data_IF_879286249933
#
_entry.id   IF_879286249933
#
_cell.length_a   1.000
_cell.length_b   1.000
_cell.length_c   1.000
_cell.angle_alpha   90.00
_cell.angle_beta   90.00
_cell.angle_gamma   90.00
#
_symmetry.space_group_name_H-M   'P 1'
#
loop_
_entity.id
_entity.type
_entity.pdbx_description
1 polymer ?
#
# COMPACT_ATOMS: atom_id res chain seq x y z
N UNK A 1 25.57 -6.78 -42.00
CA UNK A 1 25.80 -5.16 -41.45
C UNK A 1 24.47 -5.77 -40.74
N UNK A 2 24.20 -3.87 -39.81
CA UNK A 2 22.89 -3.72 -39.28
C UNK A 2 22.12 -3.22 -40.37
N UNK A 3 21.92 -3.16 -41.44
CA UNK A 3 21.23 -3.43 -43.13
C UNK A 3 20.51 -4.89 -43.04
N UNK A 4 21.06 -5.81 -42.85
CA UNK A 4 20.84 -6.90 -43.38
C UNK A 4 19.69 -7.90 -42.47
N UNK A 5 19.12 -7.10 -40.99
CA UNK A 5 18.41 -7.17 -39.93
C UNK A 5 16.85 -6.55 -40.27
N UNK A 6 17.09 -5.46 -41.27
CA UNK A 6 15.88 -4.64 -41.09
C UNK A 6 14.46 -5.77 -42.20
N UNK A 7 13.85 -6.53 -41.36
CA UNK A 7 12.69 -7.11 -41.52
C UNK A 7 12.88 -8.54 -40.55
N UNK A 8 13.94 -8.59 -39.78
CA UNK A 8 13.46 -9.77 -39.32
C UNK A 8 12.99 -9.80 -38.20
N UNK A 9 11.84 -10.94 -38.00
CA UNK A 9 10.53 -10.89 -37.40
C UNK A 9 11.14 -11.61 -35.53
N UNK A 10 10.86 -11.42 -34.60
CA UNK A 10 11.31 -12.26 -33.41
C UNK A 10 9.52 -12.60 -33.00
N UNK A 11 9.24 -14.10 -32.70
CA UNK A 11 8.68 -14.59 -31.86
C UNK A 11 8.68 -15.11 -30.62
N UNK A 12 7.79 -14.60 -30.00
CA UNK A 12 7.90 -15.10 -28.60
C UNK A 12 6.61 -15.73 -27.99
N UNK A 13 7.24 -16.45 -26.88
CA UNK A 13 5.40 -16.73 -26.27
C UNK A 13 5.18 -15.71 -25.16
N UNK A 14 3.72 -15.83 -25.57
CA UNK A 14 3.25 -14.71 -24.57
C UNK A 14 3.11 -15.19 -23.31
N UNK A 15 3.65 -14.19 -22.26
CA UNK A 15 4.23 -14.64 -20.80
C UNK A 15 2.78 -14.25 -20.07
N UNK A 16 1.75 -15.13 -19.70
CA UNK A 16 0.68 -14.47 -18.41
C UNK A 16 1.02 -13.69 -17.01
N UNK A 17 1.49 -12.71 -17.24
CA UNK A 17 2.27 -11.90 -16.45
C UNK A 17 0.92 -11.05 -15.58
N UNK A 18 1.29 -11.45 -14.33
CA UNK A 18 0.17 -10.30 -13.18
C UNK A 18 0.59 -8.97 -12.66
N UNK A 19 2.37 -8.71 -13.23
CA UNK A 19 2.85 -7.11 -12.84
C UNK A 19 3.72 -7.18 -13.83
N UNK A 20 3.69 -6.11 -14.62
CA UNK A 20 5.00 -5.37 -15.24
C UNK A 20 6.26 -4.37 -14.47
N UNK A 21 7.47 -4.92 -14.37
CA UNK A 21 8.04 -4.25 -13.61
C UNK A 21 9.25 -3.56 -14.26
N UNK A 22 10.03 -2.76 -13.70
CA UNK A 22 11.51 -2.16 -14.62
C UNK A 22 12.28 -1.67 -13.15
N UNK A 23 13.62 -1.89 -13.77
CA UNK A 23 14.86 -1.59 -12.92
C UNK A 23 15.67 -0.69 -13.81
N UNK A 24 15.77 0.61 -12.88
CA UNK A 24 17.08 0.91 -13.72
C UNK A 24 17.90 0.97 -13.40
N UNK A 25 19.31 0.18 -14.12
CA UNK A 25 20.48 -0.08 -13.64
C UNK A 25 21.39 1.19 -14.43
N UNK A 26 22.78 1.56 -13.61
CA UNK A 26 23.90 2.34 -14.14
C UNK A 26 24.68 1.49 -14.18
N UNK A 27 25.73 1.13 -15.00
CA UNK A 27 26.96 0.86 -15.47
C UNK A 27 28.07 1.89 -15.37
N UNK A 28 29.08 1.87 -14.15
CA UNK A 28 30.07 2.64 -14.56
C UNK A 28 31.18 2.28 -15.17
N UNK A 29 32.67 2.27 -14.50
CA UNK A 29 33.90 2.23 -14.24
C UNK A 29 34.01 1.01 -14.04
N UNK A 30 34.98 0.08 -14.35
CA UNK A 30 35.15 -1.45 -13.98
C UNK A 30 34.30 -2.09 -14.01
N UNK A 31 33.85 -2.56 -12.83
CA UNK A 31 32.53 -3.42 -12.27
C UNK A 31 31.54 -3.05 -11.31
N UNK A 32 31.62 -1.53 -11.59
CA UNK A 32 30.70 -0.91 -10.75
C UNK A 32 29.03 -1.17 -11.59
N UNK A 33 28.14 -1.75 -11.22
CA UNK A 33 27.19 -1.78 -11.55
C UNK A 33 26.06 -1.39 -10.32
N UNK A 34 24.87 -0.74 -10.71
CA UNK A 34 24.20 -0.22 -9.27
C UNK A 34 22.37 -0.11 -10.36
N UNK A 35 22.01 -0.33 -9.16
CA UNK A 35 20.19 -0.49 -9.30
C UNK A 35 19.75 0.30 -8.86
N UNK A 36 18.87 1.34 -9.48
CA UNK A 36 17.82 1.84 -8.68
C UNK A 36 16.49 0.82 -7.81
N UNK A 37 15.47 1.28 -7.34
CA UNK A 37 14.44 0.30 -6.84
C UNK A 37 14.04 -0.15 -7.47
N UNK A 38 13.34 -1.88 -7.80
CA UNK A 38 12.43 -1.56 -8.58
C UNK A 38 10.81 -1.05 -8.53
N UNK A 39 10.37 -0.69 -9.62
CA UNK A 39 9.51 0.24 -9.66
C UNK A 39 7.95 -0.90 -10.74
N UNK A 40 7.00 -0.55 -10.36
CA UNK A 40 5.59 -1.03 -10.87
C UNK A 40 5.35 -0.06 -12.04
N UNK A 41 5.58 -0.96 -13.48
CA UNK A 41 4.94 -0.24 -14.52
C UNK A 41 3.45 -0.46 -15.18
N UNK A 42 2.37 0.59 -15.33
CA UNK A 42 1.43 0.29 -16.37
C UNK A 42 1.63 0.91 -17.39
N UNK A 43 0.89 -0.25 -18.62
CA UNK A 43 1.26 0.17 -19.74
C UNK A 43 -0.06 0.32 -20.50
N UNK A 44 -0.35 1.10 -21.39
CA UNK A 44 -1.62 1.52 -22.13
C UNK A 44 -1.75 1.47 -23.77
N UNK A 45 -2.35 0.85 -24.50
CA UNK A 45 -1.78 0.76 -25.48
C UNK A 45 -0.60 0.72 -26.20
N UNK A 46 0.34 -0.10 -25.31
CA UNK A 46 1.58 -0.61 -25.56
C UNK A 46 2.37 0.98 -25.44
N UNK A 47 2.29 1.86 -24.57
CA UNK A 47 2.57 3.23 -23.76
C UNK A 47 2.66 2.74 -22.64
N UNK A 48 3.83 2.99 -21.92
CA UNK A 48 3.81 3.58 -20.25
C UNK A 48 3.01 4.57 -19.82
N UNK A 49 2.20 4.12 -19.00
CA UNK A 49 1.07 5.28 -18.42
C UNK A 49 1.71 5.86 -17.13
N UNK A 50 1.86 5.01 -16.30
CA UNK A 50 2.50 5.20 -14.65
C UNK A 50 3.46 4.40 -14.80
N UNK A 51 3.93 4.92 -13.26
CA UNK A 51 5.13 4.06 -12.45
C UNK A 51 5.29 3.92 -11.38
N UNK A 52 5.10 2.96 -10.56
CA UNK A 52 4.99 3.36 -8.93
C UNK A 52 6.55 2.94 -8.25
N UNK A 53 6.75 3.47 -7.90
CA UNK A 53 8.14 3.35 -6.66
C UNK A 53 7.95 3.60 -5.30
N UNK A 54 7.88 2.80 -4.25
CA UNK A 54 8.84 1.09 -4.81
C UNK A 54 7.60 0.32 -5.95
N UNK A 55 8.03 -0.95 -6.27
CA UNK A 55 6.76 -1.63 -6.66
C UNK A 55 6.30 -2.33 -5.29
N UNK A 56 4.81 -2.63 -5.37
CA UNK A 56 4.07 -3.25 -4.68
C UNK A 56 4.20 -4.87 -4.94
N UNK A 57 5.56 -5.46 -4.22
CA UNK A 57 5.79 -7.09 -4.22
C UNK A 57 6.38 -6.72 -3.32
N UNK A 58 6.98 -8.44 -2.88
CA UNK A 58 7.86 -8.66 -1.40
C UNK A 58 8.74 -8.52 -1.81
N UNK A 59 9.55 -8.16 -0.50
CA UNK A 59 10.97 -8.06 -0.70
C UNK A 59 11.87 -8.96 -1.62
N UNK A 60 11.40 -10.64 -1.36
CA UNK A 60 12.25 -11.50 -2.44
C UNK A 60 11.77 -11.14 -3.80
N UNK A 61 11.02 -10.69 -4.38
CA UNK A 61 10.78 -10.66 -5.72
C UNK A 61 11.47 -9.32 -6.02
N UNK A 62 11.38 -8.27 -5.18
CA UNK A 62 11.94 -6.82 -5.26
C UNK A 62 13.94 -7.41 -5.16
N UNK A 63 14.24 -8.16 -4.33
CA UNK A 63 15.80 -8.25 -4.76
C UNK A 63 16.29 -9.74 -6.02
N UNK A 64 14.82 -10.06 -6.45
CA UNK A 64 15.25 -11.26 -7.65
C UNK A 64 15.15 -10.06 -8.67
N UNK A 65 14.06 -9.48 -8.77
CA UNK A 65 14.64 -8.63 -10.16
C UNK A 65 15.43 -7.39 -10.32
N UNK A 66 15.75 -7.36 -9.23
CA UNK A 66 17.31 -6.21 -9.09
C UNK A 66 18.27 -6.84 -9.36
N UNK A 67 18.68 -8.42 -8.60
CA UNK A 67 19.47 -9.05 -9.36
C UNK A 67 19.11 -9.30 -10.34
N UNK A 68 18.80 -9.84 -11.14
CA UNK A 68 18.62 -10.20 -12.26
C UNK A 68 19.03 -8.79 -13.72
N UNK A 69 18.24 -7.49 -13.05
CA UNK A 69 18.71 -6.84 -14.02
C UNK A 69 20.22 -6.50 -14.09
N UNK A 70 20.68 -6.22 -12.45
CA UNK A 70 21.49 -5.98 -12.33
C UNK A 70 23.08 -7.30 -13.39
N UNK A 71 22.79 -8.56 -13.19
CA UNK A 71 23.26 -9.68 -14.02
C UNK A 71 23.45 -9.23 -15.22
N UNK A 72 22.28 -9.36 -15.88
CA UNK A 72 22.13 -8.55 -17.39
C UNK A 72 22.90 -7.75 -17.76
N UNK A 73 23.09 -6.19 -17.14
CA UNK A 73 23.64 -5.28 -17.65
C UNK A 73 24.88 -5.31 -17.52
N UNK A 74 25.12 -6.20 -16.53
CA UNK A 74 26.97 -6.68 -15.89
C UNK A 74 27.46 -6.80 -17.57
N UNK A 75 26.39 -7.80 -17.73
CA UNK A 75 27.25 -8.43 -18.96
C UNK A 75 27.46 -7.67 -20.68
N UNK A 76 26.43 -6.84 -20.35
CA UNK A 76 26.67 -5.68 -21.52
C UNK A 76 28.15 -4.89 -21.64
N UNK A 77 27.92 -4.92 -23.33
CA UNK A 77 29.40 -3.74 -23.35
C UNK A 77 28.59 -2.62 -23.15
N UNK A 78 29.89 -1.44 -22.53
CA UNK A 78 29.10 -0.01 -22.32
C UNK A 78 29.13 1.04 -20.88
N UNK A 79 28.46 1.83 -20.92
CA UNK A 79 28.31 2.29 -19.48
C UNK A 79 27.31 3.61 -19.73
N UNK A 80 26.77 3.87 -18.92
CA UNK A 80 25.49 4.62 -18.94
C UNK A 80 24.57 4.13 -17.84
N UNK A 81 23.12 4.58 -18.46
CA UNK A 81 21.99 3.96 -17.75
C UNK A 81 21.31 2.74 -19.02
N UNK A 82 20.91 1.90 -18.39
CA UNK A 82 19.86 0.72 -19.14
C UNK A 82 18.76 0.46 -18.33
N UNK A 83 17.71 1.07 -19.14
CA UNK A 83 16.26 0.36 -18.11
C UNK A 83 16.20 -0.88 -18.45
N UNK A 84 15.77 -1.51 -17.60
CA UNK A 84 15.43 -2.92 -17.50
C UNK A 84 14.23 -3.54 -17.56
N UNK A 85 13.52 -3.75 -18.20
CA UNK A 85 11.52 -4.38 -18.18
C UNK A 85 11.63 -5.77 -17.85
N UNK A 86 10.68 -6.00 -17.20
CA UNK A 86 10.62 -7.57 -16.49
C UNK A 86 9.00 -7.67 -16.59
N UNK A 87 8.89 -9.20 -16.26
CA UNK A 87 7.32 -9.82 -15.75
C UNK A 87 7.24 -10.31 -14.54
N UNK A 88 6.57 -10.15 -13.67
CA UNK A 88 6.38 -11.29 -12.80
C UNK A 88 5.44 -11.63 -13.05
N UNK A 89 5.19 -13.28 -12.76
CA UNK A 89 3.85 -13.87 -13.10
C UNK A 89 3.12 -14.00 -11.59
N UNK A 90 2.49 -14.99 -11.63
CA UNK A 90 1.43 -15.15 -10.45
C UNK A 90 1.99 -16.51 -9.37
N UNK A 91 2.98 -17.25 -10.39
CA UNK A 91 3.94 -18.38 -9.64
C UNK A 91 5.28 -17.31 -8.60
N UNK A 92 5.34 -16.24 -9.20
CA UNK A 92 6.54 -15.33 -8.39
C UNK A 92 7.55 -15.00 -9.39
N UNK A 93 7.66 -15.87 -10.35
CA UNK A 93 8.68 -15.93 -11.09
C UNK A 93 9.13 -14.35 -11.98
N UNK A 94 10.55 -14.33 -11.89
CA UNK A 94 10.61 -12.86 -12.29
C UNK A 94 11.68 -12.93 -13.92
N UNK A 95 10.90 -12.30 -15.15
CA UNK A 95 11.41 -12.98 -16.61
C UNK A 95 12.03 -11.44 -17.04
N UNK A 96 12.73 -11.82 -18.40
CA UNK A 96 13.60 -9.89 -18.82
C UNK A 96 12.36 -10.24 -19.74
N UNK A 97 12.10 -9.00 -19.79
CA UNK A 97 11.36 -8.38 -21.51
C UNK A 97 12.49 -7.92 -22.24
N UNK A 98 12.38 -6.59 -22.01
CA UNK A 98 13.88 -6.05 -22.49
C UNK A 98 14.46 -5.57 -21.82
N UNK A 99 15.55 -4.99 -22.50
CA UNK A 99 16.82 -3.73 -22.12
C UNK A 99 16.88 -2.66 -23.39
N UNK A 100 16.91 -1.64 -22.53
CA UNK A 100 17.17 -0.18 -23.31
C UNK A 100 18.48 0.83 -22.48
N UNK A 101 19.35 0.24 -22.96
CA UNK A 101 20.31 0.77 -23.25
C UNK A 101 20.59 2.95 -23.60
N UNK A 102 20.20 2.91 -22.20
CA UNK A 102 20.00 4.81 -22.34
C UNK A 102 18.83 4.61 -21.12
N UNK A 103 18.91 6.05 -20.93
CA UNK A 103 18.00 6.69 -19.67
C UNK A 103 16.71 6.39 -20.79
N UNK A 104 15.90 5.72 -19.61
CA UNK A 104 14.31 5.44 -19.81
C UNK A 104 13.14 6.18 -19.35
N UNK A 105 12.05 5.68 -19.79
CA UNK A 105 10.69 6.70 -19.59
C UNK A 105 10.05 5.95 -17.62
N UNK A 106 10.35 4.54 -17.57
CA UNK A 106 10.28 4.08 -16.37
C UNK A 106 11.38 4.69 -15.28
N UNK A 107 12.19 5.37 -15.37
CA UNK A 107 13.45 6.23 -14.95
C UNK A 107 13.03 7.53 -14.60
N UNK A 108 12.22 8.12 -15.25
CA UNK A 108 11.74 9.91 -14.65
C UNK A 108 11.50 9.98 -13.38
N UNK A 109 10.63 8.89 -12.66
CA UNK A 109 10.46 9.33 -11.10
C UNK A 109 12.02 9.43 -10.65
N UNK A 110 12.58 8.90 -10.92
CA UNK A 110 14.12 9.21 -10.23
C UNK A 110 14.47 11.03 -9.80
N UNK A 111 13.90 11.91 -10.33
CA UNK A 111 14.63 13.25 -10.49
C UNK A 111 13.95 13.71 -9.18
N UNK A 112 12.76 13.00 -8.82
CA UNK A 112 12.29 14.00 -7.59
C UNK A 112 12.57 12.26 -5.78
N UNK A 113 12.37 11.25 -6.38
CA UNK A 113 12.22 10.32 -5.81
C UNK A 113 13.34 9.77 -5.36
N UNK A 114 14.77 9.85 -5.64
CA UNK A 114 16.08 9.28 -5.83
C UNK A 114 16.92 10.08 -5.28
N UNK A 115 17.94 9.73 -4.53
CA UNK A 115 19.42 10.58 -4.03
C UNK A 115 20.07 11.24 -5.47
N UNK A 116 20.10 10.51 -6.41
CA UNK A 116 20.72 10.66 -7.72
C UNK A 116 20.02 10.56 -9.06
N UNK A 117 19.26 10.92 -9.91
CA UNK A 117 18.79 10.77 -11.11
C UNK A 117 19.03 10.13 -12.28
N UNK A 118 18.50 9.56 -12.74
CA UNK A 118 19.29 8.62 -14.10
C UNK A 118 19.90 9.13 -14.82
N UNK A 119 19.60 10.86 -15.31
CA UNK A 119 20.39 11.60 -16.35
C UNK A 119 21.71 11.97 -15.65
N UNK A 120 21.98 12.36 -14.46
CA UNK A 120 23.06 12.54 -13.54
C UNK A 120 24.00 11.39 -13.66
N UNK A 121 23.36 10.04 -13.62
CA UNK A 121 24.13 8.76 -13.25
C UNK A 121 25.02 8.76 -14.74
N UNK A 122 23.46 8.37 -15.74
CA UNK A 122 23.98 8.64 -17.04
C UNK A 122 25.62 9.44 -17.34
N UNK A 123 25.29 10.15 -17.16
CA UNK A 123 26.21 11.56 -17.37
C UNK A 123 27.85 10.92 -16.27
N UNK A 124 27.55 10.70 -15.10
CA UNK A 124 29.13 10.25 -14.13
C UNK A 124 29.08 8.86 -15.01
N UNK A 125 28.78 8.04 -15.21
CA UNK A 125 28.93 6.95 -15.77
C UNK A 125 29.82 7.14 -17.56
N UNK A 126 29.25 7.47 -17.79
CA UNK A 126 30.18 7.93 -19.23
C UNK A 126 31.35 8.86 -19.00
N UNK A 127 31.51 9.86 -18.39
CA UNK A 127 32.58 10.03 -18.05
C UNK A 127 33.37 9.86 -17.10
N UNK A 128 33.71 9.08 -16.74
CA UNK A 128 34.14 7.61 -15.82
C UNK A 128 34.39 8.75 -14.37
N UNK A 129 32.73 9.16 -13.94
CA UNK A 129 33.00 10.02 -12.21
C UNK A 129 32.17 8.82 -11.43
N UNK A 130 32.74 9.26 -10.35
CA UNK A 130 32.02 8.18 -9.39
C UNK A 130 30.54 8.17 -9.52
N UNK A 131 29.90 7.09 -9.25
CA UNK A 131 28.27 7.01 -9.51
C UNK A 131 27.71 7.42 -7.98
N UNK A 132 26.55 7.62 -8.30
CA UNK A 132 25.48 8.35 -6.90
C UNK A 132 25.29 6.83 -6.22
N UNK A 133 24.36 7.49 -5.16
CA UNK A 133 23.19 6.43 -4.99
C UNK A 133 22.42 6.62 -5.72
N UNK A 134 21.60 5.38 -5.59
CA UNK A 134 20.36 5.09 -6.33
C UNK A 134 19.59 4.88 -5.42
N UNK A 135 19.29 4.92 -4.19
CA UNK A 135 18.62 5.18 -3.13
C UNK A 135 17.10 6.25 -3.08
N UNK A 136 15.79 5.67 -2.94
CA UNK A 136 14.87 6.38 -2.92
C UNK A 136 14.86 7.09 -1.61
N UNK A 137 15.13 8.73 -1.94
CA UNK A 137 14.84 9.61 -0.54
C UNK A 137 13.71 9.41 -0.58
N UNK A 138 12.60 9.29 -0.77
CA UNK A 138 11.00 9.50 -0.42
C UNK A 138 10.51 8.07 0.07
N UNK A 139 9.66 7.70 0.81
CA UNK A 139 8.63 6.27 0.72
C UNK A 139 8.04 5.88 -0.09
N UNK A 140 7.44 6.81 -0.74
CA UNK A 140 6.51 6.47 -2.11
C UNK A 140 6.70 7.76 -3.03
N UNK A 141 6.23 7.39 -4.79
CA UNK A 141 6.64 8.28 -5.48
C UNK A 141 5.80 7.42 -6.91
N UNK A 142 4.98 8.40 -7.36
CA UNK A 142 4.24 7.67 -8.96
C UNK A 142 4.86 9.00 -9.66
N UNK A 143 5.20 8.37 -11.02
CA UNK A 143 5.26 9.04 -12.52
C UNK A 143 3.87 8.96 -13.22
N UNK A 144 3.55 10.07 -13.54
CA UNK A 144 2.34 10.07 -14.50
C UNK A 144 3.06 10.83 -16.02
N UNK A 145 2.64 9.95 -17.42
CA UNK A 145 3.28 10.26 -18.15
C UNK A 145 1.77 11.12 -18.63
N UNK A 146 2.51 12.13 -19.29
CA UNK A 146 1.79 13.11 -20.12
C UNK A 146 1.78 13.18 -21.37
N UNK A 147 0.66 12.50 -22.15
CA UNK A 147 0.54 12.28 -23.83
C UNK A 147 -0.65 13.08 -24.16
N UNK A 148 -0.27 13.07 -25.75
CA UNK A 148 -0.56 14.20 -26.38
C UNK A 148 -2.56 13.25 -26.26
N UNK A 149 -3.68 14.07 -26.18
CA UNK A 149 -5.26 13.64 -26.58
C UNK A 149 -5.51 13.16 -27.72
N UNK A 150 -6.38 12.11 -27.32
CA UNK A 150 -7.02 11.58 -28.77
C UNK A 150 -7.63 12.97 -30.15
N UNK A 151 -8.24 14.12 -29.51
CA UNK A 151 -8.45 15.03 -30.11
C UNK A 151 -7.36 15.85 -30.40
N UNK A 152 -6.20 15.33 -29.85
CA UNK A 152 -5.13 16.47 -30.11
C UNK A 152 -5.07 17.89 -29.68
N UNK A 153 -5.86 17.96 -28.80
CA UNK A 153 -6.28 19.47 -28.22
C UNK A 153 -5.27 19.68 -27.14
N UNK A 154 -4.23 20.86 -27.59
CA UNK A 154 -3.28 21.48 -26.15
C UNK A 154 -3.97 21.37 -24.62
N UNK A 155 -4.98 21.86 -24.64
CA UNK A 155 -5.84 22.02 -23.79
C UNK A 155 -6.42 20.90 -22.86
N UNK A 156 -6.64 20.22 -23.76
CA UNK A 156 -6.35 18.82 -22.81
C UNK A 156 -5.16 18.26 -22.08
N UNK A 157 -4.22 18.15 -23.38
CA UNK A 157 -2.91 16.85 -23.22
C UNK A 157 -2.42 17.73 -21.92
N UNK A 158 -2.23 19.37 -21.66
CA UNK A 158 -1.76 19.71 -20.66
C UNK A 158 -2.53 20.08 -19.44
N UNK A 159 -3.95 19.76 -19.30
CA UNK A 159 -4.46 19.52 -18.14
C UNK A 159 -4.32 18.63 -16.95
N UNK A 160 -3.24 17.68 -17.19
CA UNK A 160 -2.61 16.93 -16.04
C UNK A 160 -1.67 17.79 -15.61
N UNK A 161 -0.84 18.33 -16.79
CA UNK A 161 0.66 19.53 -16.13
C UNK A 161 -0.14 20.58 -15.32
N UNK A 162 -1.05 21.07 -15.83
CA UNK A 162 -2.00 22.74 -14.93
C UNK A 162 -2.19 22.29 -13.51
N UNK A 163 -3.26 21.00 -13.70
CA UNK A 163 -3.52 20.46 -12.46
C UNK A 163 -2.37 20.07 -11.32
N UNK A 164 -1.51 19.59 -11.97
CA UNK A 164 0.03 19.50 -10.79
C UNK A 164 0.13 20.10 -10.02
N UNK A 165 0.23 21.43 -10.66
CA UNK A 165 0.50 22.65 -9.96
C UNK A 165 -0.09 22.70 -8.34
N UNK A 166 -1.50 22.41 -8.27
CA UNK A 166 -2.22 22.40 -6.76
C UNK A 166 -2.05 20.95 -6.13
N UNK A 167 -1.34 20.15 -6.30
CA UNK A 167 -1.02 19.20 -5.59
C UNK A 167 0.05 19.62 -4.89
N UNK A 168 0.12 19.16 -3.48
CA UNK A 168 1.33 19.13 -2.82
C UNK A 168 2.46 17.73 -3.31
N UNK A 169 3.67 17.90 -3.32
CA UNK A 169 4.34 16.86 -4.01
C UNK A 169 4.39 16.49 -5.09
N UNK A 170 3.58 17.13 -6.08
CA UNK A 170 3.80 16.97 -7.48
C UNK A 170 4.76 18.02 -8.25
N UNK A 171 5.74 16.84 -9.41
CA UNK A 171 6.63 17.98 -9.65
C UNK A 171 6.21 17.90 -11.41
N UNK A 172 6.04 19.01 -12.47
CA UNK A 172 5.73 18.78 -14.03
C UNK A 172 7.03 19.14 -14.32
N UNK A 173 7.02 17.65 -15.08
CA UNK A 173 8.37 18.19 -16.39
C UNK A 173 7.41 18.12 -17.95
N UNK A 174 7.98 19.13 -18.31
CA UNK A 174 7.71 19.57 -19.76
C UNK A 174 8.63 19.17 -20.97
N UNK A 175 8.26 18.80 -22.05
CA UNK A 175 9.48 18.65 -22.67
C UNK A 175 9.79 19.51 -24.05
N UNK A 176 8.82 20.35 -24.05
CA UNK A 176 9.00 21.61 -25.05
C UNK A 176 8.77 20.96 -26.91
N UNK A 177 7.82 20.08 -26.57
CA UNK A 177 7.73 19.64 -28.38
C UNK A 177 6.40 20.04 -28.59
N UNK A 178 6.87 20.38 -30.13
CA UNK A 178 6.11 21.11 -31.03
C UNK A 178 4.72 20.28 -31.03
N UNK A 179 3.69 20.36 -31.43
CA UNK A 179 2.42 20.01 -31.55
C UNK A 179 2.11 18.65 -30.69
N UNK A 180 0.52 18.67 -30.84
CA UNK A 180 -0.01 17.08 -29.67
C UNK A 180 -0.28 16.47 -31.16
N UNK A 181 -0.23 14.85 -30.58
CA UNK A 181 -0.57 14.00 -31.32
C UNK A 181 -0.83 12.43 -30.87
N UNK A 182 -1.90 11.89 -30.77
CA UNK A 182 -2.18 10.80 -29.96
C UNK A 182 -1.28 10.02 -29.04
N UNK A 183 -0.92 9.65 -28.13
CA UNK A 183 0.21 9.09 -27.36
C UNK A 183 1.11 9.39 -27.63
N UNK A 184 1.75 10.67 -27.77
CA UNK A 184 3.13 11.42 -28.03
C UNK A 184 3.35 11.98 -26.83
N UNK A 185 4.56 11.39 -26.43
CA UNK A 185 5.08 11.77 -25.00
C UNK A 185 5.01 13.26 -25.20
N UNK A 186 4.66 14.04 -23.99
CA UNK A 186 4.94 15.56 -24.20
C UNK A 186 5.25 15.98 -22.77
N UNK A 187 5.28 15.29 -21.84
CA UNK A 187 6.05 15.72 -20.65
C UNK A 187 5.70 14.34 -19.35
N UNK A 188 5.80 14.54 -18.35
CA UNK A 188 5.16 13.41 -17.16
C UNK A 188 5.31 14.33 -15.86
N UNK A 189 4.41 14.07 -14.77
CA UNK A 189 4.09 14.60 -13.64
C UNK A 189 4.76 13.14 -12.35
N UNK A 190 5.33 13.60 -11.67
CA UNK A 190 5.80 12.91 -10.37
C UNK A 190 5.46 13.64 -9.22
N UNK A 191 4.75 12.54 -8.46
CA UNK A 191 3.99 12.88 -7.23
C UNK A 191 5.03 12.11 -6.06
N UNK A 192 5.85 12.60 -5.35
CA UNK A 192 6.23 12.21 -3.90
C UNK A 192 5.16 12.22 -2.54
N UNK A 193 5.58 11.44 -1.99
CA UNK A 193 4.62 11.06 -0.76
C UNK A 193 5.13 10.43 0.53
N UNK A 194 4.83 10.97 1.85
CA UNK A 194 5.47 9.63 2.53
C UNK A 194 5.08 8.53 2.95
N UNK A 195 3.68 8.07 2.09
CA UNK A 195 3.09 7.29 2.59
C UNK A 195 2.87 6.47 1.31
N UNK A 196 2.23 5.12 0.60
CA UNK A 196 1.45 4.56 -0.10
C UNK A 196 0.02 5.51 0.24
N UNK A 197 -0.39 5.59 1.50
CA UNK A 197 -1.48 6.01 1.69
C UNK A 197 -1.68 7.87 1.06
N UNK A 198 -0.65 8.37 1.65
CA UNK A 198 -0.88 9.74 1.45
C UNK A 198 -0.65 10.27 -0.42
N UNK A 199 -0.10 8.99 -0.70
CA UNK A 199 0.32 9.19 -2.61
C UNK A 199 -0.96 8.85 -3.17
N UNK A 200 -1.74 7.83 -2.66
CA UNK A 200 -3.39 7.41 -3.00
C UNK A 200 -4.15 8.69 -3.26
N UNK A 201 -3.95 9.57 -2.16
CA UNK A 201 -4.86 10.72 -1.97
C UNK A 201 -4.60 11.74 -2.84
N UNK A 202 -3.35 12.02 -2.88
CA UNK A 202 -2.34 13.26 -4.18
C UNK A 202 -2.78 12.45 -5.42
N UNK A 203 -2.49 11.49 -5.26
CA UNK A 203 -2.67 10.86 -7.22
C UNK A 203 -4.20 11.22 -7.33
N UNK A 204 -5.22 10.63 -6.59
CA UNK A 204 -6.74 10.72 -6.70
C UNK A 204 -7.31 12.37 -7.27
N UNK A 205 -6.58 13.39 -6.27
CA UNK A 205 -6.70 14.54 -6.60
C UNK A 205 -6.18 15.33 -7.78
N UNK A 206 -5.18 14.40 -8.13
CA UNK A 206 -4.46 15.03 -9.70
C UNK A 206 -5.15 14.12 -10.01
N UNK A 207 -5.84 13.05 -10.44
CA UNK A 207 -6.55 12.06 -11.66
C UNK A 207 -6.76 11.22 -11.31
N UNK A 208 -7.67 10.69 -11.22
CA UNK A 208 -8.56 9.85 -10.08
C UNK A 208 -8.39 8.53 -11.62
N UNK A 209 -8.25 8.83 -12.90
CA UNK A 209 -7.81 8.11 -13.71
C UNK A 209 -6.40 7.34 -13.32
N UNK A 210 -5.77 8.20 -13.22
CA UNK A 210 -4.22 7.40 -13.01
C UNK A 210 -3.86 7.41 -11.82
N UNK A 211 -4.83 6.83 -10.23
CA UNK A 211 -4.92 6.47 -9.48
C UNK A 211 -5.68 4.97 -9.69
N UNK A 212 -6.13 5.53 -10.63
CA UNK A 212 -6.70 3.43 -11.19
C UNK A 212 -5.65 2.94 -11.84
N UNK A 213 -5.35 3.42 -12.94
CA UNK A 213 -4.25 2.42 -13.45
C UNK A 213 -3.00 2.39 -13.05
N UNK A 214 -2.50 3.20 -12.27
CA UNK A 214 -1.39 2.75 -11.37
C UNK A 214 -1.69 1.54 -10.31
N UNK A 215 -2.98 1.01 -10.35
CA UNK A 215 -3.04 0.36 -9.28
C UNK A 215 -3.10 0.28 -7.60
N UNK A 216 -2.94 1.53 -7.59
CA UNK A 216 -3.08 1.98 -6.22
C UNK A 216 -4.21 1.91 -5.48
N UNK A 217 -5.56 2.26 -6.27
CA UNK A 217 -7.00 1.81 -5.88
C UNK A 217 -7.27 0.64 -5.53
N UNK A 218 -6.44 -0.43 -6.10
CA UNK A 218 -6.38 -1.52 -6.05
C UNK A 218 -5.52 -2.64 -5.50
N UNK A 219 -5.03 -1.54 -4.83
CA UNK A 219 -3.79 -2.29 -3.63
C UNK A 219 -4.74 -2.42 -2.31
N UNK A 220 -4.80 -3.73 -2.73
CA UNK A 220 -5.72 -4.75 -1.64
C UNK A 220 -4.57 -4.08 -0.29
N UNK A 221 -4.68 -3.45 0.46
CA UNK A 221 -3.94 -3.06 1.97
C UNK A 221 -3.90 -3.65 2.77
N UNK A 222 -2.41 -4.16 2.66
CA UNK A 222 -2.20 -6.08 3.57
C UNK A 222 -2.74 -5.28 4.82
N UNK A 223 -3.68 -6.14 5.16
CA UNK A 223 -4.40 -6.41 6.52
C UNK A 223 -3.02 -6.13 7.49
N UNK A 224 -3.51 -4.89 8.34
CA UNK A 224 -2.57 -4.62 9.61
C UNK A 224 -3.77 -4.83 10.94
N UNK A 225 -5.01 -5.49 10.79
CA UNK A 225 -5.78 -5.99 11.79
C UNK A 225 -6.36 -7.57 11.54
N UNK A 226 -6.27 -8.33 12.54
CA UNK A 226 -6.85 -9.58 12.47
C UNK A 226 -8.64 -9.40 12.92
N UNK A 227 -9.60 -9.30 12.34
CA UNK A 227 -11.19 -9.93 13.25
C UNK A 227 -11.11 -11.23 13.10
N UNK A 228 -11.19 -12.11 14.26
CA UNK A 228 -11.62 -13.10 13.88
C UNK A 228 -12.78 -13.36 15.22
N UNK A 229 -13.52 -14.62 14.75
CA UNK A 229 -14.86 -15.15 16.24
C UNK A 229 -14.69 -16.38 15.58
N UNK A 230 -15.27 -17.26 16.64
CA UNK A 230 -15.42 -18.31 17.32
C UNK A 230 -16.72 -19.00 16.27
N UNK A 231 -17.86 -18.00 16.15
CA UNK A 231 -18.69 -18.51 15.24
C UNK A 231 -19.60 -17.20 14.13
N UNK A 232 -20.33 -17.34 13.62
CA UNK A 232 -20.92 -16.34 12.73
C UNK A 232 -21.74 -15.30 13.41
N UNK A 233 -22.25 -16.10 14.67
CA UNK A 233 -23.58 -15.82 15.62
C UNK A 233 -23.09 -14.61 16.24
N UNK A 234 -21.37 -14.61 16.38
CA UNK A 234 -20.71 -13.68 16.84
C UNK A 234 -20.56 -12.15 16.05
N UNK A 235 -20.69 -12.62 14.67
CA UNK A 235 -20.65 -11.20 13.71
C UNK A 235 -21.24 -10.18 13.94
N UNK A 236 -22.53 -9.97 14.34
CA UNK A 236 -23.27 -8.93 14.66
C UNK A 236 -22.72 -7.89 15.82
N UNK A 237 -21.52 -8.95 16.87
CA UNK A 237 -21.24 -8.26 17.81
C UNK A 237 -20.06 -7.16 17.36
N UNK A 238 -19.13 -8.32 16.07
CA UNK A 238 -18.00 -8.15 16.03
C UNK A 238 -17.78 -7.31 14.71
N UNK A 239 -18.64 -7.00 13.89
CA UNK A 239 -18.44 -6.02 13.18
C UNK A 239 -18.94 -4.83 13.25
N UNK A 240 -18.62 -4.02 14.53
CA UNK A 240 -18.28 -2.42 15.08
C UNK A 240 -16.93 -2.41 15.55
N UNK A 241 -16.92 -3.42 15.65
CA UNK A 241 -14.86 -3.38 15.15
C UNK A 241 -14.25 -3.08 13.99
N UNK A 242 -15.20 -3.42 12.94
CA UNK A 242 -14.77 -3.44 11.48
C UNK A 242 -15.06 -2.36 11.18
N UNK A 243 -16.46 -1.95 11.21
CA UNK A 243 -16.67 -0.08 11.11
C UNK A 243 -15.78 0.89 11.89
N UNK A 244 -15.24 0.73 12.82
CA UNK A 244 -14.42 1.38 13.76
C UNK A 244 -12.90 1.40 12.22
N UNK A 245 -12.66 0.42 12.21
CA UNK A 245 -11.18 0.17 11.61
C UNK A 245 -11.66 0.99 10.11
N UNK A 246 -12.49 0.86 9.11
CA UNK A 246 -13.25 1.66 7.62
C UNK A 246 -12.77 3.10 8.33
N UNK A 247 -13.59 3.16 9.12
CA UNK A 247 -13.34 4.85 9.39
C UNK A 247 -12.64 5.45 9.73
N UNK A 248 -11.35 4.75 10.23
CA UNK A 248 -10.13 4.98 10.37
C UNK A 248 -8.96 4.57 9.15
N UNK A 249 -9.35 4.37 8.17
CA UNK A 249 -8.72 4.00 6.93
C UNK A 249 -7.80 2.68 7.45
N UNK A 250 -7.94 2.26 8.61
CA UNK A 250 -7.09 0.40 8.91
C UNK A 250 -7.75 -0.37 8.24
N UNK A 251 -6.64 -0.83 7.61
CA UNK A 251 -6.79 -2.20 6.67
C UNK A 251 -7.23 -3.39 7.76
N UNK A 252 -7.93 -4.40 7.13
CA UNK A 252 -8.53 -5.11 8.12
C UNK A 252 -8.51 -6.79 6.98
N UNK A 253 -8.66 -7.98 7.97
CA UNK A 253 -9.77 -8.79 7.06
C UNK A 253 -10.71 -9.53 8.57
N UNK A 254 -11.53 -10.28 8.49
CA UNK A 254 -12.40 -10.89 9.04
C UNK A 254 -12.55 -11.95 8.75
N UNK A 255 -12.84 -12.87 9.66
CA UNK A 255 -12.59 -14.21 9.21
C UNK A 255 -13.43 -15.05 10.15
N UNK A 256 -13.55 -16.29 10.15
CA UNK A 256 -14.31 -17.22 11.38
C UNK A 256 -13.19 -18.05 11.46
N UNK A 257 -12.69 -18.01 12.98
CA UNK A 257 -11.57 -19.14 13.44
C UNK A 257 -12.08 -19.81 14.96
N UNK A 258 -12.40 -20.84 14.88
CA UNK A 258 -13.08 -21.88 16.18
C UNK A 258 -12.16 -22.54 16.82
N UNK A 259 -11.74 -21.92 18.32
CA UNK A 259 -10.90 -22.52 18.83
C UNK A 259 -10.94 -24.41 19.50
N UNK A 260 -12.59 -24.50 19.14
CA UNK A 260 -12.71 -25.96 19.81
C UNK A 260 -13.55 -26.62 18.46
N UNK A 261 -13.90 -25.78 17.19
CA UNK A 261 -14.12 -27.12 15.96
C UNK A 261 -13.14 -27.28 15.31
N UNK A 262 -12.24 -26.09 15.46
CA UNK A 262 -11.05 -25.87 14.02
C UNK A 262 -10.08 -25.50 14.43
N UNK A 263 -9.11 -26.19 15.87
CA UNK A 263 -7.71 -25.44 16.20
C UNK A 263 -6.59 -25.63 15.54
N UNK A 264 -6.42 -26.46 14.59
CA UNK A 264 -5.59 -26.49 13.23
C UNK A 264 -5.77 -25.10 12.76
N UNK A 265 -6.73 -24.44 12.13
CA UNK A 265 -6.78 -23.41 11.53
C UNK A 265 -6.41 -22.13 12.31
N UNK A 266 -6.99 -22.14 13.86
CA UNK A 266 -6.83 -21.54 15.01
C UNK A 266 -4.89 -21.33 14.82
N UNK A 267 -4.57 -22.35 14.98
CA UNK A 267 -2.89 -22.37 15.13
C UNK A 267 -2.40 -21.85 14.18
N UNK A 268 -2.80 -22.46 13.07
CA UNK A 268 -1.86 -21.86 11.91
C UNK A 268 -2.17 -20.41 11.35
N UNK A 269 -3.57 -19.66 11.92
CA UNK A 269 -3.80 -18.11 11.45
C UNK A 269 -2.98 -17.62 12.52
N UNK A 270 -3.00 -18.06 13.90
CA UNK A 270 -2.06 -16.89 14.56
C UNK A 270 -0.44 -17.68 14.82
N UNK A 271 0.07 -18.44 14.01
CA UNK A 271 1.68 -18.51 13.82
C UNK A 271 1.92 -17.93 12.78
N UNK A 272 0.84 -17.24 11.56
CA UNK A 272 1.45 -16.86 10.41
C UNK A 272 1.22 -15.28 10.75
N UNK A 273 0.29 -15.15 11.29
CA UNK A 273 -0.21 -13.73 11.74
C UNK A 273 0.96 -12.81 11.30
N UNK A 274 2.25 -12.53 11.83
CA UNK A 274 3.41 -11.81 11.89
C UNK A 274 3.64 -11.79 10.55
N UNK A 275 3.45 -12.91 9.65
CA UNK A 275 4.59 -13.28 8.18
C UNK A 275 3.81 -12.42 7.24
N UNK A 276 2.22 -12.58 7.42
CA UNK A 276 1.35 -12.22 6.49
C UNK A 276 1.30 -10.37 7.18
N UNK A 277 1.63 -9.98 7.60
CA UNK A 277 1.90 -8.35 7.48
C UNK A 277 0.87 -7.85 9.03
N UNK A 278 0.29 -8.56 9.64
CA UNK A 278 -1.03 -8.17 10.87
C UNK A 278 0.03 -7.96 11.89
N UNK A 279 -0.45 -6.82 12.53
CA UNK A 279 -0.04 -6.12 13.91
C UNK A 279 -0.76 -5.75 14.77
N UNK A 280 -2.15 -6.47 14.98
CA UNK A 280 -2.86 -6.69 16.14
C UNK A 280 -4.06 -7.17 15.90
N UNK A 281 -4.15 -8.48 17.00
CA UNK A 281 -5.30 -9.46 16.83
C UNK A 281 -6.71 -8.94 17.18
N UNK A 282 -7.61 -8.69 17.10
CA UNK A 282 -8.96 -8.45 17.58
C UNK A 282 -10.05 -10.12 17.55
N UNK A 283 -10.16 -10.92 18.59
CA UNK A 283 -10.81 -12.02 18.71
C UNK A 283 -11.89 -11.86 20.15
N UNK A 284 -13.24 -12.06 19.12
CA UNK A 284 -14.51 -11.88 19.12
C UNK A 284 -14.92 -13.70 20.28
N UNK A 285 -15.60 -13.99 21.69
CA UNK A 285 -15.57 -15.43 21.55
C UNK A 285 -16.98 -15.46 22.76
N UNK A 286 -18.15 -16.52 22.88
CA UNK A 286 -18.88 -16.42 24.03
C UNK A 286 -18.74 -17.64 24.77
N UNK A 287 -19.22 -17.90 25.97
CA UNK A 287 -18.97 -18.63 26.90
C UNK A 287 -18.07 -19.24 27.39
N UNK A 288 -17.64 -20.38 27.48
CA UNK A 288 -15.83 -21.09 27.77
C UNK A 288 -14.76 -20.05 26.26
N UNK A 289 -14.65 -18.88 26.38
CA UNK A 289 -14.12 -18.02 25.05
C UNK A 289 -12.77 -18.01 25.00
N UNK A 290 -12.09 -19.27 25.07
CA UNK A 290 -10.74 -19.21 24.78
C UNK A 290 -10.26 -18.87 23.87
N UNK A 291 -10.82 -18.37 22.68
CA UNK A 291 -10.21 -18.44 21.25
C UNK A 291 -9.08 -17.27 21.33
N UNK A 292 -9.39 -15.47 21.95
CA UNK A 292 -8.51 -15.08 22.22
C UNK A 292 -7.12 -15.25 22.86
N UNK A 293 -7.42 -15.77 24.35
CA UNK A 293 -6.34 -16.48 25.17
C UNK A 293 -5.52 -17.31 24.27
N UNK A 294 -6.11 -18.37 23.72
CA UNK A 294 -5.23 -19.02 22.61
C UNK A 294 -4.55 -18.51 21.40
N UNK A 295 -4.84 -17.87 20.94
CA UNK A 295 -4.16 -16.79 19.66
C UNK A 295 -3.55 -16.07 20.48
N UNK A 296 -3.34 -15.04 21.84
CA UNK A 296 -1.78 -14.56 22.52
C UNK A 296 -0.84 -15.64 23.05
N UNK A 297 -1.24 -17.06 23.25
CA UNK A 297 0.08 -18.06 23.57
C UNK A 297 0.57 -18.46 22.13
N UNK A 298 0.01 -18.26 20.83
CA UNK A 298 0.23 -18.68 19.75
C UNK A 298 1.30 -18.10 19.11
N UNK A 299 1.17 -16.36 19.32
CA UNK A 299 1.65 -14.97 18.42
C UNK A 299 1.95 -14.36 19.18
N UNK A 300 3.41 -13.52 18.86
CA UNK A 300 3.78 -12.41 20.01
C UNK A 300 2.67 -10.92 19.15
N UNK A 301 2.03 -10.55 18.34
CA UNK A 301 1.47 -9.52 18.35
C UNK A 301 0.09 -9.59 19.53
N UNK A 302 0.30 -8.45 19.83
CA UNK A 302 -1.04 -8.18 20.78
C UNK A 302 -2.57 -8.30 20.29
N UNK A 303 -2.86 -9.40 21.15
CA UNK A 303 -4.37 -9.55 21.08
C UNK A 303 -5.13 -9.10 22.26
N UNK A 304 -6.64 -8.35 21.16
CA UNK A 304 -7.29 -7.84 21.76
C UNK A 304 -8.61 -8.56 22.29
N UNK A 305 -9.56 -9.08 23.07
CA UNK A 305 -10.09 -9.95 23.60
C UNK A 305 -11.62 -9.10 23.48
N UNK A 306 -12.43 -9.21 22.41
CA UNK A 306 -14.30 -8.79 23.24
C UNK A 306 -14.97 -10.25 23.26
N UNK A 307 -15.31 -10.19 25.07
CA UNK A 307 -16.48 -10.99 25.91
C UNK A 307 -17.66 -10.86 24.88
N UNK A 308 -17.84 -11.82 24.45
CA UNK A 308 -19.64 -11.93 23.24
C UNK A 308 -20.32 -12.05 24.28
N UNK A 309 -21.56 -11.25 24.51
CA UNK A 309 -22.82 -11.78 25.17
C UNK A 309 -23.14 -13.32 25.05
N UNK A 310 -23.65 -13.96 26.45
CA UNK A 310 -24.01 -15.19 26.19
C UNK A 310 -25.81 -14.99 26.99
N UNK A 311 -26.63 -15.82 26.39
CA UNK A 311 -27.96 -16.16 27.04
C UNK A 311 -28.30 -16.13 28.37
N UNK A 312 -27.36 -16.99 28.94
CA UNK A 312 -27.56 -17.46 30.49
C UNK A 312 -26.54 -16.44 31.26
N UNK A 313 -25.29 -16.11 30.95
CA UNK A 313 -24.70 -15.32 31.90
C UNK A 313 -23.82 -14.08 31.57
N UNK A 314 -24.88 -13.49 30.83
CA UNK A 314 -24.77 -11.92 30.30
C UNK A 314 -23.28 -11.97 29.50
N UNK A 315 -22.75 -12.74 29.40
CA UNK A 315 -20.94 -12.61 29.11
C UNK A 315 -20.41 -12.59 30.38
N UNK A 316 -20.61 -12.84 31.64
CA UNK A 316 -19.93 -12.89 32.63
C UNK A 316 -18.82 -14.28 32.46
N UNK A 317 -19.32 -15.41 32.08
CA UNK A 317 -18.63 -16.11 31.67
C UNK A 317 -17.34 -16.30 30.50
N UNK A 318 -18.08 -15.49 29.59
CA UNK A 318 -16.91 -15.08 28.47
C UNK A 318 -15.90 -13.90 28.84
N UNK A 319 -15.86 -13.10 30.02
CA UNK A 319 -15.00 -11.92 30.71
C UNK A 319 -14.36 -13.13 31.31
N UNK A 320 -14.55 -13.54 32.14
CA UNK A 320 -13.89 -14.20 33.04
C UNK A 320 -13.18 -15.13 31.84
N UNK A 321 -13.26 -15.91 31.17
CA UNK A 321 -12.75 -16.66 30.58
C UNK A 321 -11.17 -16.07 29.09
N UNK A 322 -11.67 -14.59 28.86
CA UNK A 322 -10.61 -13.84 28.64
C UNK A 322 -9.65 -12.86 29.17
N UNK A 323 -10.41 -12.23 30.28
CA UNK A 323 -9.45 -11.50 31.46
C UNK A 323 -8.66 -12.17 32.20
N UNK A 324 -8.99 -13.20 32.72
CA UNK A 324 -8.27 -14.01 33.77
C UNK A 324 -6.81 -14.94 33.18
N UNK A 325 -6.60 -14.32 32.38
CA UNK A 325 -5.16 -15.41 31.84
C UNK A 325 -4.01 -14.76 32.89
N UNK A 326 -3.29 -16.48 33.06
CA UNK A 326 -2.36 -16.66 33.70
C UNK A 326 -1.08 -15.58 33.33
N UNK A 327 0.09 -15.59 34.04
CA UNK A 327 1.38 -14.48 33.90
C UNK A 327 2.10 -15.25 32.50
N UNK A 328 2.44 -14.08 31.79
CA UNK A 328 3.01 -14.46 30.48
C UNK A 328 2.24 -14.72 29.43
N UNK A 329 1.00 -14.72 29.70
CA UNK A 329 0.32 -14.41 27.69
C UNK A 329 -0.93 -13.22 28.04
N UNK A 330 -0.71 -11.95 28.03
CA UNK A 330 -1.87 -10.91 28.60
C UNK A 330 -2.74 -11.24 26.91
N UNK A 331 -3.85 -10.93 27.29
CA UNK A 331 -5.19 -10.50 26.71
C UNK A 331 -5.07 -9.34 27.14
N UNK A 332 -5.84 -7.92 25.38
CA UNK A 332 -6.41 -7.29 25.71
C UNK A 332 -7.55 -7.09 26.15
N UNK A 333 -8.23 -7.17 27.49
CA UNK A 333 -10.23 -7.18 27.28
C UNK A 333 -10.47 -6.17 27.58
N UNK A 334 -11.50 -5.64 26.16
CA UNK A 334 -12.66 -4.70 26.40
C UNK A 334 -14.00 -5.00 27.06
N UNK A 335 -14.92 -3.93 27.02
CA UNK A 335 -16.16 -4.75 27.62
C UNK A 335 -16.66 -5.37 26.67
N UNK A 336 -17.94 -6.59 27.63
CA UNK A 336 -18.21 -7.35 26.76
C UNK A 336 -19.30 -6.80 26.21
N UNK A 337 -19.00 -7.48 25.02
CA UNK A 337 -20.33 -6.72 23.25
C UNK A 337 -19.46 -5.82 22.69
N UNK A 338 -18.49 -5.51 23.47
CA UNK A 338 -17.95 -3.99 22.70
C UNK A 338 -17.02 -4.35 22.19
N UNK A 339 -17.21 -4.23 20.84
CA UNK A 339 -15.83 -4.60 19.55
C UNK A 339 -15.64 -3.63 19.25
N UNK A 340 -16.44 -2.19 19.13
CA UNK A 340 -16.14 -0.97 19.02
C UNK A 340 -14.58 -0.35 19.67
N UNK A 341 -14.67 -0.66 21.13
CA UNK A 341 -13.91 -0.33 21.73
C UNK A 341 -12.12 -0.87 21.50
N UNK A 342 -12.33 -2.47 20.57
CA UNK A 342 -11.48 -3.14 20.68
C UNK A 342 -11.25 -2.57 18.88
N UNK A 343 -11.51 -2.41 18.14
CA UNK A 343 -11.13 -1.64 17.10
C UNK A 343 -10.47 -0.27 17.23
N UNK A 344 -11.08 0.73 18.44
CA UNK A 344 -10.53 2.13 18.78
C UNK A 344 -9.16 1.50 19.19
N UNK A 345 -8.99 0.69 20.23
CA UNK A 345 -7.97 0.06 21.01
C UNK A 345 -6.67 -0.19 19.96
N UNK A 346 -7.21 -1.56 18.84
CA UNK A 346 -6.26 -1.37 18.40
C UNK A 346 -5.85 -0.11 17.16
N UNK A 347 -6.34 0.79 16.82
CA UNK A 347 -6.15 2.24 16.10
C UNK A 347 -4.96 2.66 17.23
N UNK A 348 -5.70 2.74 18.79
CA UNK A 348 -4.28 3.27 19.57
C UNK A 348 -3.08 2.36 19.40
N UNK A 349 -3.09 1.09 19.48
CA UNK A 349 -1.95 0.49 19.45
C UNK A 349 -1.32 0.55 18.02
N UNK A 350 -1.96 1.05 17.01
CA UNK A 350 -0.78 1.20 15.12
C UNK A 350 -0.46 2.78 15.71
N UNK A 351 -1.23 3.35 16.44
CA UNK A 351 -0.44 4.68 16.58
C UNK A 351 0.76 5.08 17.38
N UNK A 352 0.93 4.12 18.42
CA UNK A 352 2.37 4.07 18.79
C UNK A 352 3.82 4.27 17.74
N UNK A 353 3.19 3.99 16.30
CA UNK A 353 4.29 3.52 15.29
C UNK A 353 3.40 4.57 13.79
N UNK A 354 2.53 5.16 14.18
CA UNK A 354 1.59 6.08 13.33
C UNK A 354 1.38 7.10 13.86
N UNK A 355 1.74 8.48 13.65
CA UNK A 355 1.12 10.20 13.93
C UNK A 355 -0.37 10.11 13.22
N UNK A 356 -0.19 9.62 11.33
CA UNK A 356 -1.10 10.22 11.61
C UNK A 356 -2.60 9.60 12.26
N UNK A 357 -2.63 8.14 12.91
CA UNK A 357 -3.78 7.53 13.17
C UNK A 357 -3.55 8.51 14.76
N UNK A 358 -2.29 8.73 15.39
CA UNK A 358 -2.79 9.63 16.70
C UNK A 358 -3.74 10.92 16.29
N UNK A 359 -3.43 11.32 15.35
CA UNK A 359 -4.49 12.60 14.42
C UNK A 359 -5.23 12.33 14.42
N UNK A 360 -6.06 11.24 13.79
CA UNK A 360 -7.18 10.74 13.75
C UNK A 360 -7.98 10.36 14.98
N UNK A 361 -6.96 9.89 15.69
CA UNK A 361 -7.70 9.92 17.28
C UNK A 361 -8.31 10.96 18.20
N UNK A 362 -7.49 11.98 17.80
CA UNK A 362 -7.29 13.22 18.40
C UNK A 362 -8.99 14.08 17.91
N UNK A 363 -8.92 13.74 16.61
CA UNK A 363 -9.76 14.91 15.95
C UNK A 363 -11.50 13.36 16.10
N UNK A 364 -11.40 11.95 16.30
CA UNK A 364 -12.32 11.29 16.68
C UNK A 364 -13.00 11.85 18.13
N UNK A 365 -11.78 11.49 19.29
CA UNK A 365 -12.18 12.10 20.36
C UNK A 365 -12.71 13.94 20.49
N UNK A 366 -12.68 14.67 19.77
CA UNK A 366 -12.98 15.98 19.70
C UNK A 366 -14.17 15.76 18.96
N UNK A 367 -14.70 15.28 17.85
CA UNK A 367 -15.80 15.02 17.56
C UNK A 367 -16.38 14.20 18.53
N UNK A 368 -16.60 13.42 19.21
CA UNK A 368 -17.70 13.11 20.19
C UNK A 368 -17.73 13.82 21.41
N UNK A 369 -16.95 14.62 21.83
CA UNK A 369 -16.97 16.01 22.88
C UNK A 369 -18.03 17.12 22.22
N UNK A 370 -17.94 17.56 20.84
CA UNK A 370 -18.91 18.17 19.95
C UNK A 370 -20.55 17.53 19.80
N UNK A 371 -20.32 16.30 19.70
CA UNK A 371 -21.86 15.19 19.60
C UNK A 371 -22.21 15.40 20.96
N UNK A 372 -21.21 15.06 22.21
CA UNK A 372 -21.96 15.48 23.74
C UNK A 372 -22.25 16.87 23.87
N UNK A 373 -21.22 17.60 23.67
CA UNK A 373 -22.11 19.35 23.88
C UNK A 373 -23.41 19.46 22.87
N UNK A 374 -23.38 19.13 22.07
CA UNK A 374 -24.94 19.26 21.44
C UNK A 374 -26.34 18.99 21.76
N UNK A 375 -25.78 17.32 22.46
CA UNK A 375 -26.75 16.92 23.01
C UNK A 375 -27.19 17.73 24.49
N UNK A 376 -26.16 18.11 25.63
CA UNK A 376 -26.50 18.81 26.22
C UNK A 376 -27.83 20.27 26.12
N UNK A 377 -26.80 20.84 25.17
CA UNK A 377 -27.30 22.13 24.54
C UNK A 377 -29.02 21.93 23.94
N UNK A 378 -29.37 21.09 23.96
CA UNK A 378 -30.41 20.11 23.33
C UNK A 378 -31.47 19.55 24.37
N UNK A 379 -31.05 19.21 25.06
CA UNK A 379 -31.33 18.82 26.75
C UNK A 379 -31.81 19.98 27.75
N UNK A 380 -31.05 20.95 27.56
CA UNK A 380 -30.71 22.32 28.03
C UNK A 380 -32.33 23.32 27.42
N UNK A 381 -32.21 22.38 26.14
CA UNK A 381 -33.04 23.76 25.42
C UNK A 381 -34.72 23.28 25.67
N UNK A 382 -35.56 21.92 25.28
CA UNK A 382 -36.08 21.60 25.10
C UNK A 382 -36.91 20.52 26.08
N UNK A 383 -35.55 20.70 27.46
CA UNK A 383 -36.33 19.79 28.69
C UNK A 383 -35.75 18.56 28.58
N UNK A 384 -35.66 18.00 29.56
CA UNK A 384 -35.63 16.48 29.62
C UNK A 384 -36.80 15.45 29.58
N UNK A 385 -37.66 15.78 29.90
CA UNK A 385 -39.37 15.28 29.14
C UNK A 385 -39.46 15.09 27.55
N UNK A 386 -39.44 16.13 26.79
CA UNK A 386 -39.02 16.53 25.54
C UNK A 386 -37.62 16.03 24.68
N UNK A 387 -36.61 15.95 25.40
CA UNK A 387 -35.79 14.65 25.12
C UNK A 387 -35.82 13.35 25.35
N UNK A 388 -36.32 13.25 25.90
CA UNK A 388 -36.83 11.51 26.24
C UNK A 388 -37.83 11.25 25.43
N UNK A 389 -39.05 11.94 24.68
CA UNK A 389 -39.66 12.02 23.95
C UNK A 389 -39.11 11.71 22.67
N UNK A 390 -38.21 12.40 22.49
CA UNK A 390 -37.51 11.96 20.71
C UNK A 390 -36.17 11.33 21.24
N UNK A 391 -36.14 10.40 21.86
CA UNK A 391 -35.33 9.49 22.05
C UNK A 391 -35.32 7.93 21.31
#
# INVERSE_FOLDING_TARGET
SLAEEEGKLYAEKWVPFVKELAVMVVKGAGDDVRAYPVVETTQRDSICDTVLAPAQVSAAVAERAASLARTAVAQLEGRGIYGVELFLTASGDVLLNEIAPRPHNSGHYTIEACETDQFEQHLRAITGLPLGSCALRVPAALMVNVLGDATSSEAASFALLRQSLRVPGASAHFYGKAGVRPGRKLGHVTLTASSIEELTQRVNALSPEAAKNSGLLALERQPLVGIVMGSDSDLPTMAAAADMLEKFGVPYELTIVSAHRTPTRMYEYAQSAVTRGLKVLIAGAGGAAHLPGMLAALTPLPVVGVPVKTSTLNGEDSLLSIVQMPRGVPVATVAIGNSTNAGLLAVRILGARDEALVDAMATFLDTQKREVDAKIEKMASSGWKEYLHNM
#
